data_IF_818159694242
#
_entry.id   IF_818159694242
#
_cell.length_a   1.000
_cell.length_b   1.000
_cell.length_c   1.000
_cell.angle_alpha   90.00
_cell.angle_beta   90.00
_cell.angle_gamma   90.00
#
_symmetry.space_group_name_H-M   'P 1'
#
loop_
_entity.id
_entity.type
_entity.pdbx_description
1 polymer ?
#
# COMPACT_ATOMS: atom_id res chain seq x y z
N UNK A 1 -3.28 1.81 4.33
CA UNK A 1 -4.62 1.47 5.44
C UNK A 1 -5.70 0.08 4.77
N UNK A 2 -6.28 -0.19 5.60
CA UNK A 2 -6.99 -1.60 5.65
C UNK A 2 -8.51 -1.19 6.01
N UNK A 3 -9.51 -1.53 5.23
CA UNK A 3 -11.07 -0.81 5.32
C UNK A 3 -11.71 -1.64 4.89
N UNK A 4 -12.72 -2.57 5.02
CA UNK A 4 -14.02 -3.39 4.18
C UNK A 4 -14.72 -1.88 3.37
N UNK A 5 -14.76 -0.94 3.63
CA UNK A 5 -15.57 0.19 3.02
C UNK A 5 -14.36 0.74 2.20
N UNK A 6 -14.04 0.10 0.74
CA UNK A 6 -13.61 0.91 -0.29
C UNK A 6 -13.55 2.45 -0.28
N UNK A 7 -14.83 2.93 -0.36
CA UNK A 7 -14.92 4.21 -0.77
C UNK A 7 -14.56 5.27 0.36
N UNK A 8 -14.38 4.88 1.92
CA UNK A 8 -13.44 5.45 2.57
C UNK A 8 -11.97 5.55 2.49
N UNK A 9 -11.25 4.50 1.79
CA UNK A 9 -9.93 4.31 1.60
C UNK A 9 -9.95 5.38 0.33
N UNK A 10 -10.91 5.38 -0.92
CA UNK A 10 -10.72 6.62 -1.82
C UNK A 10 -10.41 8.25 -1.13
N UNK A 11 -11.79 8.24 -0.09
CA UNK A 11 -11.97 9.92 0.05
C UNK A 11 -10.25 9.94 1.00
N UNK A 12 -9.96 8.99 1.99
CA UNK A 12 -8.60 9.10 2.71
C UNK A 12 -7.43 9.35 1.32
N UNK A 13 -7.52 8.37 0.24
CA UNK A 13 -6.54 8.67 -0.61
C UNK A 13 -6.81 10.23 -0.92
N UNK A 14 -7.88 10.99 -1.70
CA UNK A 14 -8.17 12.31 -1.89
C UNK A 14 -7.52 13.01 -1.38
N UNK A 15 -7.63 12.87 -0.14
CA UNK A 15 -7.33 13.56 1.16
C UNK A 15 -5.53 13.74 1.22
N UNK A 16 -5.52 12.93 1.32
CA UNK A 16 -3.97 12.84 1.43
C UNK A 16 -3.30 13.25 0.06
N UNK A 17 -3.50 13.23 -1.41
CA UNK A 17 -3.08 13.40 -2.62
C UNK A 17 -2.92 15.10 -2.47
N UNK A 18 -4.43 15.81 -2.04
CA UNK A 18 -4.63 17.40 -2.64
C UNK A 18 -4.13 18.34 -1.49
N UNK A 19 -4.30 17.64 -0.11
CA UNK A 19 -4.24 18.29 0.94
C UNK A 19 -2.92 18.62 2.04
N UNK A 20 -1.77 17.11 1.48
CA UNK A 20 -0.75 16.97 2.21
C UNK A 20 0.19 16.36 1.83
N UNK A 21 0.08 16.74 -0.05
CA UNK A 21 1.31 16.50 -0.80
C UNK A 21 1.53 15.49 -1.68
N UNK A 22 0.96 14.15 -1.17
CA UNK A 22 1.09 12.49 -1.47
C UNK A 22 0.97 12.44 -2.87
N UNK A 23 2.22 12.62 -3.85
CA UNK A 23 1.99 12.43 -5.29
C UNK A 23 1.01 11.19 -6.04
N UNK A 24 0.76 10.19 -5.22
CA UNK A 24 0.22 9.22 -5.80
C UNK A 24 -0.51 7.95 -4.08
N UNK A 25 -1.81 7.74 -4.75
CA UNK A 25 -2.26 6.42 -3.85
C UNK A 25 -2.59 5.09 -4.80
N UNK A 26 -2.52 3.82 -4.51
CA UNK A 26 -3.71 3.12 -5.12
C UNK A 26 -4.31 2.21 -4.16
N UNK A 27 -5.76 2.02 -4.43
CA UNK A 27 -6.56 1.12 -3.37
C UNK A 27 -7.22 -0.13 -4.99
N UNK A 28 -7.06 -1.35 -4.07
CA UNK A 28 -7.40 -2.80 -4.89
C UNK A 28 -9.00 -2.40 -4.92
N UNK A 29 -9.01 -2.28 -6.34
CA UNK A 29 -10.59 -2.41 -7.01
C UNK A 29 -11.82 -3.23 -6.23
N UNK A 30 -10.91 -4.60 -5.81
CA UNK A 30 -11.34 -6.02 -5.95
C UNK A 30 -10.79 -6.65 -4.66
N UNK A 31 -11.00 -7.39 -3.98
CA UNK A 31 -10.79 -8.17 -2.94
C UNK A 31 -9.78 -9.31 -3.53
N UNK A 32 -8.58 -9.31 -2.96
CA UNK A 32 -8.22 -11.01 -3.50
C UNK A 32 -9.13 -12.14 -2.44
N UNK A 33 -8.96 -13.15 -2.95
CA UNK A 33 -9.48 -14.32 -2.64
C UNK A 33 -9.48 -14.49 -0.83
N UNK A 34 -9.92 -14.87 -0.32
CA UNK A 34 -10.18 -15.16 1.47
C UNK A 34 -9.69 -13.68 2.27
N UNK A 35 -9.75 -12.19 1.22
CA UNK A 35 -9.58 -10.91 2.00
C UNK A 35 -11.00 -10.24 2.20
N UNK A 36 -11.23 -9.81 3.26
CA UNK A 36 -12.70 -8.88 3.39
C UNK A 36 -12.32 -7.49 3.79
N UNK A 37 -11.30 -7.19 4.02
CA UNK A 37 -10.67 -5.70 3.73
C UNK A 37 -9.49 -4.97 2.20
N UNK A 38 -10.29 -3.97 1.99
CA UNK A 38 -9.33 -3.26 0.78
C UNK A 38 -8.29 -3.11 1.67
N UNK A 39 -7.41 -2.62 0.51
CA UNK A 39 -6.16 -2.55 1.16
C UNK A 39 -5.98 -1.07 0.14
N UNK A 40 -5.46 0.29 0.79
CA UNK A 40 -4.59 1.44 0.66
C UNK A 40 -3.50 1.56 0.82
N UNK A 41 -2.53 1.77 -0.44
CA UNK A 41 -1.16 2.33 -0.39
C UNK A 41 -0.95 3.41 -0.57
N UNK A 42 -0.15 4.56 0.54
CA UNK A 42 -0.10 5.81 -0.39
C UNK A 42 1.22 6.03 -0.26
N UNK A 43 2.04 6.68 -1.26
CA UNK A 43 3.23 7.00 -1.96
C UNK A 43 4.01 8.24 -1.95
N UNK A 44 4.90 8.76 -0.81
CA UNK A 44 5.53 9.55 -0.40
C UNK A 44 7.01 9.70 -1.15
N UNK A 45 7.95 11.19 -1.34
CA UNK A 45 9.33 10.68 -1.49
C UNK A 45 10.61 9.96 -0.80
N UNK A 46 10.18 10.18 0.40
CA UNK A 46 11.05 9.83 1.88
C UNK A 46 9.96 9.40 2.75
N UNK A 47 10.67 8.80 3.64
CA UNK A 47 9.96 7.75 4.97
C UNK A 47 9.66 9.21 6.00
N UNK A 48 9.26 10.61 5.96
CA UNK A 48 9.92 11.45 7.04
C UNK A 48 7.85 11.81 7.52
N UNK A 49 7.12 11.39 6.49
CA UNK A 49 6.04 11.98 6.54
C UNK A 49 4.81 10.09 7.36
N UNK A 50 6.03 9.51 7.79
CA UNK A 50 5.60 8.32 8.00
C UNK A 50 4.71 8.78 10.05
N UNK A 51 5.81 9.74 10.69
CA UNK A 51 4.43 9.89 12.17
C UNK A 51 3.50 10.31 12.25
N UNK A 52 3.97 11.23 11.04
CA UNK A 52 2.74 12.41 10.79
C UNK A 52 1.28 11.85 10.28
N UNK A 53 1.51 10.85 9.31
CA UNK A 53 0.79 10.29 9.04
C UNK A 53 0.16 9.36 9.31
N UNK A 54 0.53 8.69 10.46
CA UNK A 54 0.46 7.32 12.08
C UNK A 54 -1.01 8.91 12.79
N UNK A 55 -0.31 9.66 13.53
CA UNK A 55 -0.59 10.35 13.79
C UNK A 55 -2.24 10.81 13.43
N UNK A 56 -2.15 11.28 12.11
CA UNK A 56 -3.49 12.08 11.77
C UNK A 56 -4.35 11.01 11.52
N UNK A 57 -4.33 9.67 10.90
CA UNK A 57 -4.72 8.35 10.99
C UNK A 57 -5.73 8.12 12.50
N UNK A 58 -4.94 8.25 13.21
CA UNK A 58 -5.53 8.20 14.15
C UNK A 58 -6.78 9.43 14.90
N UNK A 59 -6.18 10.52 14.24
CA UNK A 59 -6.91 11.56 14.62
C UNK A 59 -8.52 11.62 13.83
N UNK A 60 -8.03 11.62 12.57
CA UNK A 60 -9.24 12.09 11.04
C UNK A 60 -9.64 11.04 10.75
N UNK A 61 -9.05 9.71 10.74
CA UNK A 61 -9.74 8.80 9.90
C UNK A 61 -10.33 7.56 10.31
N UNK A 62 -9.61 7.15 11.59
CA UNK A 62 -9.75 5.93 12.45
C UNK A 62 -9.61 4.54 11.90
N UNK A 63 -8.74 4.70 10.73
CA UNK A 63 -8.97 3.31 10.02
C UNK A 63 -7.21 2.77 10.28
N UNK A 64 -7.31 1.07 9.85
CA UNK A 64 -7.04 0.38 10.66
C UNK A 64 -4.83 0.83 9.68
N UNK A 65 -4.45 1.13 10.43
CA UNK A 65 -2.76 1.39 9.84
C UNK A 65 -1.88 0.54 10.37
N UNK A 66 -1.11 -0.38 8.97
CA UNK A 66 -0.43 -1.32 9.68
C UNK A 66 1.12 -0.88 9.86
N UNK A 67 1.90 -0.11 8.62
CA UNK A 67 3.08 -0.19 8.51
C UNK A 67 3.48 0.87 7.71
N UNK A 68 4.60 1.89 7.69
CA UNK A 68 4.90 2.24 6.48
C UNK A 68 6.24 1.42 5.95
N UNK A 69 6.23 1.08 4.34
CA UNK A 69 7.25 0.37 3.63
C UNK A 69 8.00 1.14 2.70
N UNK A 70 9.44 1.43 2.23
CA UNK A 70 9.95 1.87 1.70
C UNK A 70 10.12 1.38 0.63
N UNK A 71 10.06 2.18 -0.68
CA UNK A 71 9.87 1.62 -2.27
C UNK A 71 10.87 0.25 -2.20
N UNK A 72 12.19 1.12 -1.67
CA UNK A 72 13.13 -0.54 -1.74
C UNK A 72 12.77 -1.96 -1.32
N UNK A 73 12.05 -1.73 0.02
CA UNK A 73 11.70 -3.04 0.42
C UNK A 73 10.63 -3.61 -0.41
N UNK A 74 10.27 -2.89 -1.33
CA UNK A 74 8.56 -3.40 -2.57
C UNK A 74 9.41 -3.56 -3.51
N UNK A 75 10.68 -2.74 -4.31
CA UNK A 75 11.76 -3.27 -5.25
C UNK A 75 12.24 -4.92 -5.16
N UNK A 76 13.17 -5.07 -3.44
CA UNK A 76 13.27 -6.53 -2.76
C UNK A 76 12.45 -7.27 -2.71
N UNK A 77 10.96 -7.41 -2.94
CA UNK A 77 9.84 -8.35 -3.34
C UNK A 77 9.80 -8.81 -1.44
N UNK A 78 10.53 -8.18 -1.13
CA UNK A 78 10.05 -8.76 0.67
C UNK A 78 8.93 -8.67 1.08
N UNK A 79 7.37 -9.55 0.78
CA UNK A 79 6.63 -9.63 1.55
C UNK A 79 6.79 -10.36 2.81
N UNK A 80 6.31 -10.44 3.74
CA UNK A 80 6.02 -11.39 4.71
C UNK A 80 5.86 -12.68 4.26
N UNK A 81 6.10 -13.74 5.03
CA UNK A 81 5.95 -15.26 4.39
C UNK A 81 4.31 -15.15 5.11
N UNK A 82 3.99 -15.23 5.58
CA UNK A 82 2.38 -14.89 6.19
C UNK A 82 1.63 -14.41 5.15
N UNK A 83 1.84 -13.44 4.53
CA UNK A 83 1.36 -12.79 3.12
C UNK A 83 1.51 -13.85 1.87
N UNK A 84 2.27 -14.12 1.87
CA UNK A 84 2.47 -14.97 0.54
C UNK A 84 2.04 -16.26 0.79
N UNK A 85 1.94 -16.69 2.01
CA UNK A 85 0.94 -18.25 2.13
C UNK A 85 -0.50 -18.00 2.08
N UNK A 86 -0.96 -17.07 2.57
CA UNK A 86 -2.55 -16.36 2.25
C UNK A 86 -3.25 -16.60 0.71
N UNK A 87 -2.05 -16.11 -0.15
CA UNK A 87 -1.96 -15.76 -1.56
C UNK A 87 -2.37 -17.20 -2.48
N UNK A 88 -3.15 -16.91 -3.70
CA UNK A 88 -2.87 -18.30 -4.49
C UNK A 88 -1.65 -18.23 -5.06
N UNK A 89 -1.46 -19.88 -5.46
CA UNK A 89 -0.09 -20.37 -6.25
C UNK A 89 0.04 -18.76 -7.82
N UNK A 90 -0.66 -18.20 -8.08
CA UNK A 90 -0.83 -17.31 -8.93
C UNK A 90 -0.48 -15.93 -8.56
N UNK A 91 -1.25 -15.39 -7.40
CA UNK A 91 -0.70 -14.01 -6.53
C UNK A 91 0.47 -13.98 -6.17
N UNK A 92 0.65 -15.05 -5.51
CA UNK A 92 2.07 -15.41 -4.80
C UNK A 92 3.19 -15.50 -5.79
N UNK A 93 3.37 -16.00 -6.73
CA UNK A 93 4.52 -15.74 -7.94
C UNK A 93 4.25 -14.31 -8.20
N UNK A 94 3.09 -13.73 -8.70
CA UNK A 94 3.33 -12.14 -9.21
C UNK A 94 3.81 -11.34 -8.03
N UNK A 95 3.61 -11.53 -6.76
CA UNK A 95 3.96 -10.88 -5.48
C UNK A 95 5.49 -11.56 -5.52
N UNK A 96 6.04 -12.00 -5.44
CA UNK A 96 7.14 -12.86 -5.09
C UNK A 96 8.30 -12.38 -6.43
N UNK A 97 7.48 -12.52 -7.47
CA UNK A 97 8.67 -12.08 -8.91
C UNK A 97 9.03 -10.39 -8.18
N UNK A 98 10.46 -10.30 -8.08
CA UNK A 98 11.58 -9.32 -7.98
C UNK A 98 11.58 -8.54 -9.05
N UNK A 99 10.66 -7.66 -9.02
CA UNK A 99 10.74 -6.28 -9.70
C UNK A 99 12.36 -5.81 -10.42
N UNK A 100 13.20 -6.32 -10.03
CA UNK A 100 14.62 -5.56 -10.25
C UNK A 100 15.05 -5.40 -11.66
N UNK A 101 14.41 -6.29 -12.54
CA UNK A 101 14.51 -6.02 -13.99
C UNK A 101 13.70 -5.08 -15.24
N UNK A 102 13.21 -4.04 -14.29
CA UNK A 102 12.15 -2.93 -15.27
C UNK A 102 12.96 -1.62 -15.32
N UNK A 103 14.44 -1.42 -14.25
CA UNK A 103 14.56 -0.24 -14.27
C UNK A 103 15.48 0.18 -15.15
N UNK A 104 16.30 -0.77 -15.83
CA UNK A 104 17.36 -0.67 -16.89
C UNK A 104 17.34 -0.78 -18.30
N UNK A 105 16.06 -0.69 -18.92
CA UNK A 105 15.77 0.16 -20.29
C UNK A 105 14.85 1.08 -20.90
N UNK A 106 15.26 1.96 -21.32
CA UNK A 106 14.64 3.52 -21.95
C UNK A 106 16.13 4.38 -21.51
N UNK A 107 17.18 3.83 -22.26
CA UNK A 107 17.60 4.71 -23.60
C UNK A 107 17.57 5.97 -23.65
#
# INVERSE_FOLDING_TARGET
FFSADKDKLIEIANNEIEKHGFHRAKVNMSLLKGQIEHVLCLYYKDDSRKHELAERNKREYGVKYRYWKSDEATLKGQYSKEFLEKLSKSDRRYFAKSKLKKATKNS
#
